data_IF_605903576044
#
_entry.id   IF_605903576044
#
_cell.length_a   1.000
_cell.length_b   1.000
_cell.length_c   1.000
_cell.angle_alpha   90.00
_cell.angle_beta   90.00
_cell.angle_gamma   90.00
#
_symmetry.space_group_name_H-M   'P 1'
#
loop_
_entity.id
_entity.type
_entity.pdbx_description
1 polymer ?
#
# COMPACT_ATOMS: atom_id res chain seq x y z
N UNK A 1 -19.45 -1.81 -9.08
CA UNK A 1 -17.56 -2.25 -8.36
C UNK A 1 -18.17 -2.40 -6.91
N UNK A 2 -17.42 -3.50 -5.93
CA UNK A 2 -17.61 -3.68 -4.67
C UNK A 2 -17.06 -2.65 -4.14
N UNK A 3 -17.65 -2.82 -2.53
CA UNK A 3 -16.30 -1.63 -1.66
C UNK A 3 -14.67 -1.40 -1.45
N UNK A 4 -14.74 -3.36 -1.80
CA UNK A 4 -13.38 -3.49 -1.38
C UNK A 4 -12.19 -2.89 -3.09
N UNK A 5 -13.22 -3.15 -4.41
CA UNK A 5 -12.42 -2.69 -5.27
C UNK A 5 -12.62 -0.88 -5.06
N UNK A 6 -13.24 -0.06 -4.49
CA UNK A 6 -13.56 1.26 -4.39
C UNK A 6 -12.35 1.62 -3.69
N UNK A 7 -12.45 1.00 -2.90
CA UNK A 7 -11.10 1.35 -1.88
C UNK A 7 -10.01 1.24 -2.29
N UNK A 8 -9.34 -0.24 -2.99
CA UNK A 8 -8.46 -0.55 -4.14
C UNK A 8 -7.91 0.83 -4.87
N UNK A 9 -9.03 1.12 -5.43
CA UNK A 9 -8.87 2.09 -7.10
C UNK A 9 -8.53 3.90 -5.67
N UNK A 10 -8.72 4.12 -5.31
CA UNK A 10 -8.48 5.09 -4.11
C UNK A 10 -7.08 4.98 -4.04
N UNK A 11 -6.83 3.91 -3.19
CA UNK A 11 -5.66 3.86 -2.83
C UNK A 11 -4.47 3.71 -3.68
N UNK A 12 -4.69 3.36 -4.58
CA UNK A 12 -3.97 3.16 -6.10
C UNK A 12 -3.74 4.82 -6.90
N UNK A 13 -5.01 5.74 -6.79
CA UNK A 13 -5.29 6.92 -6.89
C UNK A 13 -4.54 7.34 -6.24
N UNK A 14 -4.16 7.92 -4.51
CA UNK A 14 -3.75 8.32 -4.19
C UNK A 14 -2.32 8.38 -3.78
N UNK A 15 -1.86 6.84 -3.96
CA UNK A 15 -0.65 6.30 -4.09
C UNK A 15 0.33 6.87 -5.33
N UNK A 16 -0.84 7.14 -6.61
CA UNK A 16 0.22 7.88 -7.83
C UNK A 16 0.49 9.33 -7.76
N UNK A 17 -0.53 10.27 -6.81
CA UNK A 17 -0.25 11.14 -6.76
C UNK A 17 0.18 11.66 -5.39
N UNK A 18 1.03 10.61 -4.73
CA UNK A 18 2.39 11.00 -3.98
C UNK A 18 1.63 11.32 -2.37
N UNK A 19 0.02 11.09 -1.85
CA UNK A 19 -0.28 11.85 -0.96
C UNK A 19 -0.46 10.53 -0.59
N UNK A 20 -0.16 9.23 -0.14
CA UNK A 20 0.05 8.45 1.01
C UNK A 20 1.20 7.11 -0.06
N UNK A 21 1.87 7.04 0.73
CA UNK A 21 3.16 5.80 1.25
C UNK A 21 2.48 4.70 0.76
N UNK A 22 3.60 4.20 -0.31
CA UNK A 22 3.15 2.00 -0.44
C UNK A 22 2.83 1.39 0.75
N UNK A 23 3.05 1.51 2.01
CA UNK A 23 2.61 0.99 3.23
C UNK A 23 1.05 1.21 3.75
N UNK A 24 1.39 2.47 3.55
CA UNK A 24 -0.48 3.46 3.71
C UNK A 24 -1.68 3.07 2.85
N UNK A 25 -0.86 2.94 1.38
CA UNK A 25 -2.22 2.87 0.65
C UNK A 25 -2.33 1.13 0.50
N UNK A 26 -1.05 0.32 0.71
CA UNK A 26 -2.00 -1.47 0.67
C UNK A 26 -2.61 -1.29 1.97
N UNK A 27 -2.40 -0.90 3.17
CA UNK A 27 -3.35 -0.49 4.13
C UNK A 27 -4.76 -0.53 3.89
N UNK A 28 -4.74 1.09 2.74
CA UNK A 28 -6.32 1.59 2.83
C UNK A 28 -6.87 0.08 2.11
N UNK A 29 -6.20 -0.21 0.69
CA UNK A 29 -6.70 -1.07 -0.02
C UNK A 29 -7.04 -3.11 0.64
N UNK A 30 -6.35 -2.86 2.01
CA UNK A 30 -6.42 -4.32 2.81
C UNK A 30 -5.45 -5.37 2.21
N UNK A 31 -4.90 -4.93 1.15
CA UNK A 31 -4.15 -6.00 0.88
C UNK A 31 -2.39 -6.25 1.44
N UNK A 32 -1.92 -7.26 1.30
CA UNK A 32 -0.45 -7.44 1.64
C UNK A 32 0.40 -6.90 0.06
N UNK A 33 1.41 -6.76 1.12
CA UNK A 33 2.58 -5.80 0.28
C UNK A 33 3.03 -6.26 -1.09
N UNK A 34 3.22 -7.96 -1.32
CA UNK A 34 3.26 -8.35 -2.67
C UNK A 34 1.84 -8.29 -3.29
N UNK A 35 0.56 -8.49 -3.21
CA UNK A 35 -0.75 -8.58 -3.27
C UNK A 35 -0.65 -7.42 -4.27
N UNK A 36 -0.46 -6.06 -3.40
CA UNK A 36 -0.92 -4.48 -4.14
C UNK A 36 0.83 -3.98 -5.12
N UNK A 37 1.83 -5.08 -4.70
CA UNK A 37 2.56 -4.64 -5.76
C UNK A 37 2.67 -4.66 -6.83
N UNK A 38 1.97 -6.48 -6.87
CA UNK A 38 1.80 -7.01 -8.44
C UNK A 38 0.79 -6.57 -8.89
N UNK A 39 -0.69 -5.85 -8.11
CA UNK A 39 -1.75 -5.14 -8.63
C UNK A 39 -1.46 -3.88 -9.36
N UNK A 40 -0.34 -2.92 -8.90
CA UNK A 40 0.29 -1.82 -9.52
C UNK A 40 1.01 -2.33 -10.33
N UNK A 41 1.45 -3.27 -10.37
CA UNK A 41 3.01 -3.59 -11.67
C UNK A 41 1.38 -4.36 -13.09
N UNK A 42 0.35 -4.93 -12.25
CA UNK A 42 -0.56 -5.13 -13.73
C UNK A 42 -1.27 -3.56 -14.08
N UNK A 43 -1.06 -2.61 -13.40
CA UNK A 43 -1.70 -1.49 -13.93
C UNK A 43 -0.71 -0.82 -14.74
N UNK A 44 0.59 -1.11 -15.12
CA UNK A 44 1.57 -0.21 -15.46
C UNK A 44 2.04 0.71 -14.30
N UNK A 45 2.49 0.73 -13.04
CA UNK A 45 2.16 1.65 -12.24
C UNK A 45 3.97 1.45 -11.55
N UNK A 46 4.98 2.08 -11.61
CA UNK A 46 6.55 1.53 -11.13
C UNK A 46 6.09 1.62 -9.60
N UNK A 47 6.69 0.91 -9.25
CA UNK A 47 6.79 0.21 -7.72
C UNK A 47 8.36 0.69 -7.25
N UNK A 48 8.75 1.60 -6.76
CA UNK A 48 10.33 1.89 -5.97
C UNK A 48 9.71 1.63 -4.36
N UNK A 49 9.64 0.55 -4.21
CA UNK A 49 9.75 -0.41 -2.66
C UNK A 49 11.58 -0.12 -2.03
N UNK A 50 10.90 0.87 -1.32
CA UNK A 50 12.63 1.14 -0.80
C UNK A 50 12.28 0.79 0.82
N UNK A 51 13.75 0.85 1.63
CA UNK A 51 14.02 0.42 2.58
C UNK A 51 13.25 0.98 3.44
N UNK A 52 13.55 2.26 3.31
CA UNK A 52 12.35 2.96 4.18
C UNK A 52 11.12 2.68 4.46
N UNK A 53 10.63 2.87 3.36
CA UNK A 53 9.17 2.30 3.49
C UNK A 53 8.94 1.13 4.32
N UNK A 54 9.73 -0.28 3.71
CA UNK A 54 9.83 -1.53 4.39
C UNK A 54 10.27 -1.17 6.28
N UNK A 55 10.97 -0.33 6.96
CA UNK A 55 11.67 0.14 8.60
C UNK A 55 10.08 0.56 8.57
N UNK A 56 9.40 1.72 7.94
CA UNK A 56 8.30 2.07 8.76
C UNK A 56 6.93 1.11 8.60
N UNK A 57 6.88 0.41 7.53
CA UNK A 57 5.99 -0.92 8.05
C UNK A 57 6.07 -2.07 9.16
N UNK A 58 7.64 -2.37 9.19
CA UNK A 58 8.14 -2.94 10.51
C UNK A 58 8.07 -2.21 11.82
N UNK A 59 7.94 -0.94 11.73
CA UNK A 59 7.75 0.06 13.23
C UNK A 59 6.45 -0.60 13.70
N UNK A 60 5.71 0.20 12.62
CA UNK A 60 4.30 0.14 12.77
C UNK A 60 3.80 -1.28 12.92
N UNK A 61 4.46 -2.01 12.59
CA UNK A 61 3.58 -3.71 13.42
C UNK A 61 4.06 -3.69 14.80
N UNK A 62 5.03 -3.61 14.85
CA UNK A 62 5.99 -3.65 16.25
C UNK A 62 4.84 -2.63 17.27
N UNK A 63 4.79 -1.44 16.81
CA UNK A 63 4.05 -0.57 17.81
C UNK A 63 2.55 -1.44 18.08
N UNK A 64 2.03 -2.02 16.97
CA UNK A 64 0.49 -2.82 17.15
C UNK A 64 0.95 -3.72 17.90
N UNK A 65 2.01 -4.70 17.93
CA UNK A 65 2.14 -5.92 18.62
C UNK A 65 2.43 -5.81 19.82
N UNK A 66 2.89 -4.38 20.37
CA UNK A 66 2.85 -4.22 21.74
C UNK A 66 1.68 -4.11 22.40
N UNK A 67 0.76 -3.08 21.92
CA UNK A 67 -0.91 -2.98 22.44
C UNK A 67 -1.78 -4.70 22.60
#
# INVERSE_FOLDING_TARGET
>A
MTPQEIKCELAIHFFRLGKLSFGKAREMAGMKVWAFQQLLGSRGIPVHYDLEDYEEDVATLRELGRL
#
